data_IF_491605746207
#
_entry.id   IF_491605746207
#
_cell.length_a   1.000
_cell.length_b   1.000
_cell.length_c   1.000
_cell.angle_alpha   90.00
_cell.angle_beta   90.00
_cell.angle_gamma   90.00
#
_symmetry.space_group_name_H-M   'P 1'
#
loop_
_entity.id
_entity.type
_entity.pdbx_description
1 polymer ?
#
# COMPACT_ATOMS: atom_id res chain seq x y z
N UNK A 1 -7.78 -4.44 13.27
CA UNK A 1 -6.42 -4.10 12.39
C UNK A 1 -5.22 -4.04 13.19
N UNK A 2 -4.19 -4.52 12.51
CA UNK A 2 -3.25 -4.87 13.10
C UNK A 2 -1.80 -4.33 11.76
N UNK A 3 -0.58 -3.76 12.45
CA UNK A 3 0.28 -3.31 11.44
C UNK A 3 1.57 -3.33 11.72
N UNK A 4 2.54 -3.47 10.90
CA UNK A 4 3.78 -3.23 11.49
C UNK A 4 4.32 -2.97 9.72
N UNK A 5 5.58 -2.28 10.18
CA UNK A 5 6.42 -1.65 8.86
C UNK A 5 7.36 -1.01 9.68
N UNK A 6 8.65 -0.47 8.73
CA UNK A 6 9.58 -0.11 9.08
C UNK A 6 10.31 0.83 7.70
N UNK A 7 11.08 1.71 7.35
CA UNK A 7 11.88 2.52 6.84
C UNK A 7 13.52 2.17 7.04
N UNK A 8 14.20 2.12 5.77
CA UNK A 8 15.97 1.68 5.69
C UNK A 8 16.43 3.24 4.95
N UNK A 9 17.70 3.27 5.89
CA UNK A 9 17.75 4.69 4.76
C UNK A 9 19.06 3.61 3.72
N UNK A 10 19.37 3.71 2.60
CA UNK A 10 20.02 3.13 1.51
C UNK A 10 20.65 3.43 1.67
N UNK A 11 20.78 4.81 1.28
CA UNK A 11 21.95 6.41 0.57
C UNK A 11 21.14 7.27 1.82
N UNK A 12 21.86 8.34 1.87
CA UNK A 12 21.41 9.79 2.58
C UNK A 12 19.91 9.68 1.42
N UNK A 13 20.01 9.86 0.32
CA UNK A 13 18.94 10.42 -0.23
C UNK A 13 17.60 9.21 -1.10
N UNK A 14 18.58 8.32 -0.28
CA UNK A 14 17.12 6.57 -0.84
C UNK A 14 17.13 6.28 -0.02
N UNK A 15 15.26 6.35 0.27
CA UNK A 15 14.63 5.26 1.52
C UNK A 15 13.76 4.49 0.89
N UNK A 16 13.94 3.30 1.33
CA UNK A 16 12.93 2.14 1.58
C UNK A 16 12.21 1.47 2.28
N UNK A 17 11.11 1.90 2.22
CA UNK A 17 9.97 1.70 3.27
C UNK A 17 9.08 0.03 2.55
N UNK A 18 8.67 -0.41 3.51
CA UNK A 18 7.58 -1.79 3.68
C UNK A 18 7.29 -1.75 4.66
N UNK A 19 5.69 -1.85 4.72
CA UNK A 19 4.47 -2.01 5.41
C UNK A 19 3.76 -3.08 5.47
N UNK A 20 3.25 -4.04 6.28
CA UNK A 20 2.00 -5.14 6.28
C UNK A 20 1.07 -5.20 7.32
N UNK A 21 -0.43 -5.02 6.50
CA UNK A 21 -1.37 -4.55 7.15
C UNK A 21 -1.97 -5.96 7.46
N UNK A 22 -2.64 -6.44 8.71
CA UNK A 22 -3.80 -7.17 8.56
C UNK A 22 -4.82 -6.58 8.65
N UNK A 23 -6.20 -6.55 7.93
CA UNK A 23 -7.56 -6.25 8.39
C UNK A 23 -8.34 -7.72 8.60
N UNK A 24 -9.01 -7.15 9.63
CA UNK A 24 -10.32 -7.94 9.84
C UNK A 24 -11.61 -7.09 9.89
N UNK A 25 -12.46 -7.65 8.90
CA UNK A 25 -13.99 -7.50 8.78
C UNK A 25 -14.32 -7.86 10.26
N UNK A 26 -16.00 -7.24 10.31
CA UNK A 26 -16.55 -7.51 10.76
C UNK A 26 -18.10 -8.22 10.75
N UNK A 27 -19.37 -8.42 11.27
CA UNK A 27 -20.23 -9.06 10.70
C UNK A 27 -20.66 -8.41 9.73
N UNK A 28 -20.61 -7.44 9.64
CA UNK A 28 -21.49 -6.67 8.43
C UNK A 28 -20.33 -6.92 6.66
N UNK A 29 -19.33 -6.94 7.00
CA UNK A 29 -18.32 -7.87 5.64
C UNK A 29 -18.18 -8.47 6.19
N UNK A 30 -19.30 -9.99 6.48
CA UNK A 30 -18.85 -11.73 6.66
C UNK A 30 -17.30 -12.03 7.64
N UNK A 31 -17.04 -10.78 8.61
CA UNK A 31 -15.81 -11.36 8.81
C UNK A 31 -14.46 -11.68 7.87
N UNK A 32 -14.83 -10.98 6.99
CA UNK A 32 -13.78 -11.02 5.72
C UNK A 32 -12.44 -10.69 6.21
N UNK A 33 -11.39 -11.50 5.91
CA UNK A 33 -10.03 -10.75 6.31
C UNK A 33 -8.82 -10.49 5.07
N UNK A 34 -8.26 -9.68 5.55
CA UNK A 34 -7.43 -9.30 4.03
C UNK A 34 -5.97 -8.92 4.81
N UNK A 35 -4.81 -8.98 3.87
CA UNK A 35 -3.23 -9.08 4.22
C UNK A 35 -2.88 -7.88 2.96
N UNK A 36 -2.63 -7.15 3.38
CA UNK A 36 -1.69 -6.13 2.14
C UNK A 36 -0.30 -5.96 3.01
N UNK A 37 0.41 -6.01 1.97
CA UNK A 37 2.08 -5.42 1.72
C UNK A 37 2.11 -4.46 0.70
N UNK A 38 2.84 -3.22 1.28
CA UNK A 38 2.96 -2.30 1.02
C UNK A 38 4.93 -2.19 0.95
N UNK A 39 5.16 -1.76 -0.46
CA UNK A 39 6.37 -1.24 -0.57
C UNK A 39 6.74 0.34 -1.54
N UNK A 40 7.85 0.38 -0.97
CA UNK A 40 7.93 1.76 -1.88
C UNK A 40 9.31 2.12 -1.56
N UNK A 41 9.63 2.37 -2.83
CA UNK A 41 11.35 3.39 -3.07
C UNK A 41 11.31 5.00 -3.17
N UNK A 42 11.88 5.84 -2.35
CA UNK A 42 11.89 6.86 -2.52
C UNK A 42 12.93 7.71 -3.06
N UNK A 43 13.22 8.69 -3.80
CA UNK A 43 14.47 9.02 -3.69
C UNK A 43 14.29 10.53 -3.54
N UNK A 44 15.23 10.99 -2.64
CA UNK A 44 14.94 12.84 -2.04
C UNK A 44 16.07 13.60 -2.99
N UNK A 45 15.36 14.05 -4.01
CA UNK A 45 15.87 14.86 -5.13
C UNK A 45 16.89 16.26 -4.47
N UNK A 46 15.72 16.85 -3.60
CA UNK A 46 16.34 18.15 -2.81
C UNK A 46 15.63 17.66 -1.06
N UNK A 47 15.75 18.49 -0.21
CA UNK A 47 15.30 18.87 1.28
C UNK A 47 13.83 19.14 0.95
N UNK A 48 13.11 19.67 -0.37
CA UNK A 48 11.95 19.95 -0.92
C UNK A 48 11.23 19.13 -1.73
N UNK A 49 11.83 18.50 -3.01
CA UNK A 49 11.71 17.39 -4.03
C UNK A 49 12.14 16.07 -3.56
N UNK A 50 10.99 14.63 -3.99
CA UNK A 50 11.15 13.71 -3.89
C UNK A 50 10.41 13.01 -4.99
N UNK A 51 11.09 11.76 -5.54
CA UNK A 51 10.26 11.09 -6.37
C UNK A 51 9.74 9.70 -5.49
N UNK A 52 9.12 8.70 -5.87
CA UNK A 52 8.68 7.23 -5.54
C UNK A 52 8.08 6.75 -6.55
N UNK A 53 8.26 5.56 -6.21
CA UNK A 53 7.67 4.52 -6.45
C UNK A 53 7.01 3.51 -5.47
N UNK A 54 5.93 2.97 -5.91
CA UNK A 54 5.42 2.17 -4.41
C UNK A 54 4.65 0.72 -5.36
N UNK A 55 4.15 -0.22 -4.54
CA UNK A 55 3.33 -1.64 -4.64
C UNK A 55 2.83 -1.59 -3.70
N UNK A 56 1.45 -1.64 -3.76
CA UNK A 56 0.64 -2.51 -2.54
C UNK A 56 0.40 -3.41 -3.23
N UNK A 57 0.05 -5.11 -2.52
CA UNK A 57 0.09 -6.27 -2.92
C UNK A 57 -1.18 -6.17 -1.64
N UNK A 58 -2.49 -6.42 -2.30
CA UNK A 58 -3.44 -7.30 -0.67
C UNK A 58 -4.05 -8.73 -1.40
N UNK A 59 -4.24 -9.42 -0.81
CA UNK A 59 -4.91 -10.84 -0.48
C UNK A 59 -6.10 -10.82 0.33
N UNK A 60 -7.36 -11.15 0.08
CA UNK A 60 -8.45 -11.28 0.60
C UNK A 60 -8.86 -12.77 0.80
N UNK A 61 -9.66 -13.02 1.74
CA UNK A 61 -9.85 -14.62 1.55
C UNK A 61 -10.65 -14.75 1.14
N UNK A 62 -10.95 -16.38 0.66
CA UNK A 62 -11.93 -16.67 -0.34
C UNK A 62 -13.61 -15.88 0.20
N UNK A 63 -13.75 -15.95 -1.42
CA UNK A 63 -15.37 -15.08 -1.52
C UNK A 63 -15.30 -14.39 -1.15
N UNK A 64 -14.40 -13.08 -0.86
CA UNK A 64 -13.89 -11.55 -0.55
C UNK A 64 -13.23 -11.24 -2.15
N UNK A 65 -13.61 -9.85 -2.33
CA UNK A 65 -12.45 -9.31 -3.57
C UNK A 65 -11.40 -7.82 -2.61
N UNK A 66 -10.75 -8.17 -3.39
CA UNK A 66 -9.59 -7.22 -2.53
C UNK A 66 -9.87 -5.93 -3.07
N UNK A 67 -9.57 -4.99 -1.68
CA UNK A 67 -9.47 -3.56 -2.38
C UNK A 67 -8.59 -3.01 -1.85
N UNK A 68 -7.34 -2.77 -2.68
CA UNK A 68 -6.27 -1.97 -1.98
C UNK A 68 -6.72 -0.47 -1.48
N UNK A 69 -6.23 -0.14 0.17
CA UNK A 69 -6.23 1.31 0.49
C UNK A 69 -5.63 2.20 -0.28
N UNK A 70 -6.37 3.22 -0.69
CA UNK A 70 -6.05 4.40 -1.25
C UNK A 70 -6.22 4.08 -3.03
N UNK A 71 -7.22 3.27 -3.24
CA UNK A 71 -7.74 2.95 -4.88
C UNK A 71 -8.92 3.70 -4.44
N UNK A 72 -9.06 5.36 -4.84
CA UNK A 72 -10.15 5.63 -4.83
C UNK A 72 -11.52 5.77 -6.03
N UNK A 73 -11.39 4.60 -6.52
CA UNK A 73 -12.08 4.48 -7.69
C UNK A 73 -13.67 3.50 -7.20
N UNK A 74 -14.37 4.25 -6.67
CA UNK A 74 -16.04 3.30 -6.52
C UNK A 74 -16.00 1.66 -7.35
N UNK A 75 -15.33 1.55 -8.50
CA UNK A 75 -15.19 0.03 -9.35
C UNK A 75 -13.87 -0.41 -8.77
N UNK A 76 -12.45 0.06 -7.64
CA UNK A 76 -11.28 -0.03 -8.04
C UNK A 76 -11.51 -1.27 -6.93
N UNK A 77 -12.00 -2.15 -6.95
CA UNK A 77 -11.81 -3.81 -6.24
C UNK A 77 -11.72 -4.42 -7.10
N UNK A 78 -10.80 -5.32 -6.97
CA UNK A 78 -10.53 -6.84 -8.11
C UNK A 78 -11.39 -7.22 -8.03
N UNK A 79 -12.00 -8.48 -9.12
CA UNK A 79 -13.12 -9.28 -9.39
C UNK A 79 -12.07 -10.64 -8.57
N UNK A 80 -11.27 -10.44 -7.66
CA UNK A 80 -10.70 -11.47 -7.44
C UNK A 80 -10.25 -11.45 -5.76
N UNK A 81 -9.92 -12.58 -5.29
CA UNK A 81 -8.89 -12.00 -3.40
C UNK A 81 -8.02 -11.47 -4.06
N UNK A 82 -7.39 -10.97 -4.90
CA UNK A 82 -6.05 -10.45 -4.82
C UNK A 82 -6.05 -9.35 -5.77
N UNK A 83 -5.27 -8.30 -5.46
CA UNK A 83 -5.18 -7.30 -6.07
C UNK A 83 -3.89 -6.34 -5.61
N UNK A 84 -3.21 -6.29 -6.68
CA UNK A 84 -1.68 -5.19 -6.94
C UNK A 84 -2.12 -3.92 -7.58
N UNK A 85 -1.78 -2.90 -7.03
CA UNK A 85 -1.46 -1.12 -6.84
C UNK A 85 -0.33 -1.46 -7.47
N UNK A 86 0.55 -0.77 -8.26
CA UNK A 86 1.22 0.24 -8.78
C UNK A 86 1.10 1.85 -8.77
N UNK A 87 2.33 2.90 -8.37
CA UNK A 87 2.20 3.80 -8.31
C UNK A 87 3.74 4.65 -8.35
N UNK A 88 3.94 5.81 -9.03
CA UNK A 88 4.88 6.82 -9.54
C UNK A 88 4.26 7.83 -8.87
N UNK A 89 5.09 8.92 -8.13
CA UNK A 89 4.30 10.22 -7.82
C UNK A 89 6.17 11.14 -7.79
N UNK A 90 5.60 12.55 -7.55
CA UNK A 90 6.54 13.72 -7.04
C UNK A 90 5.58 14.46 -6.06
N UNK A 91 7.01 14.17 -5.09
CA UNK A 91 6.05 15.18 -4.23
C UNK A 91 7.35 16.62 -3.94
N UNK A 92 6.47 17.67 -4.10
CA UNK A 92 7.78 18.80 -3.96
C UNK A 92 6.75 19.81 -3.05
N UNK A 93 7.59 20.40 -2.02
CA UNK A 93 7.04 21.43 -0.80
C UNK A 93 7.71 22.86 -1.01
N UNK A 94 6.84 23.55 -1.27
CA UNK A 94 6.70 25.43 -2.00
C UNK A 94 6.70 25.98 -0.36
#
# INVERSE_FOLDING_TARGET
>A
MAEAGGLWHIRPDVVLGAKYMYMKGNEAVNDNHAHQVTVALQYLFSKRTMVYVSADYQRANNGANAQVNGVLDPNGASSSASQTVARVGLHTVF
#
